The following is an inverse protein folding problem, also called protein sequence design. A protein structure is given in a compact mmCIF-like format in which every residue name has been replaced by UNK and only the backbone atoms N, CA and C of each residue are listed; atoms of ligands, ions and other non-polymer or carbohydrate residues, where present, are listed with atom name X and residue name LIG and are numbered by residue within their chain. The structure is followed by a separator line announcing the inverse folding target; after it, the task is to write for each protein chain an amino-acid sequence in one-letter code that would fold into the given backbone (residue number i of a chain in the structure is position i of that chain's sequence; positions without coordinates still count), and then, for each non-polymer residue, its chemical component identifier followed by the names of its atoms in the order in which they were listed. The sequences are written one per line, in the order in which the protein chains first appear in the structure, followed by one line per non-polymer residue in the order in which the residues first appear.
data_IF_840130677202
#
_entry.id   IF_840130677202
#
_cell.length_a   1.000
_cell.length_b   1.000
_cell.length_c   1.000
_cell.angle_alpha   90.00
_cell.angle_beta   90.00
_cell.angle_gamma   90.00
#
_symmetry.space_group_name_H-M   'P 1'
#
loop_
_entity.id
_entity.type
_entity.pdbx_description
1 polymer ?
#
# COMPACT_ATOMS: atom_id res chain seq x y z
N UNK A 1 10.92 -2.78 -9.39
CA UNK A 1 10.24 -1.25 -10.41
C UNK A 1 9.59 -1.79 -11.02
N UNK A 2 9.48 -3.39 -11.98
CA UNK A 2 8.86 -2.94 -13.21
C UNK A 2 7.56 -3.66 -12.33
N UNK A 3 7.27 -4.07 -11.56
CA UNK A 3 5.54 -4.24 -10.84
C UNK A 3 4.80 -2.85 -10.52
N UNK A 4 5.56 -2.06 -10.10
CA UNK A 4 5.19 -0.20 -10.05
C UNK A 4 5.19 -0.08 -11.45
N UNK A 5 5.78 0.21 -12.41
CA UNK A 5 5.54 0.57 -13.82
C UNK A 5 4.34 0.06 -14.31
N UNK A 6 3.96 -1.66 -14.29
CA UNK A 6 3.19 -2.20 -14.68
C UNK A 6 1.65 -1.28 -14.45
N UNK A 7 1.93 -1.16 -12.90
CA UNK A 7 0.63 -0.61 -12.23
C UNK A 7 0.25 1.15 -12.69
N UNK A 8 1.43 2.09 -12.82
CA UNK A 8 0.97 2.84 -13.49
C UNK A 8 0.71 3.32 -15.10
N UNK A 9 1.56 2.10 -15.62
CA UNK A 9 0.78 2.20 -17.11
C UNK A 9 -0.48 1.48 -17.09
N UNK A 10 -0.86 0.68 -16.78
CA UNK A 10 -2.14 0.21 -16.46
C UNK A 10 -3.60 1.28 -16.20
N UNK A 11 -2.96 2.40 -15.08
CA UNK A 11 -3.84 3.17 -14.82
C UNK A 11 -3.94 4.79 -15.73
N UNK A 12 -2.73 4.61 -16.99
CA UNK A 12 -2.33 5.81 -17.87
C UNK A 12 -3.34 5.35 -19.11
N UNK A 13 -3.30 3.99 -19.37
CA UNK A 13 -4.22 3.58 -20.50
C UNK A 13 -5.42 2.82 -20.32
N UNK A 14 -6.15 2.94 -19.09
CA UNK A 14 -7.59 2.53 -19.08
C UNK A 14 -8.44 3.18 -19.67
N UNK A 15 -8.26 4.49 -19.65
CA UNK A 15 -9.57 4.85 -20.35
C UNK A 15 -9.67 4.73 -21.58
N UNK A 16 -8.51 4.41 -22.72
CA UNK A 16 -9.13 4.29 -24.02
C UNK A 16 -8.26 2.70 -24.36
N UNK A 17 -8.14 1.83 -23.38
CA UNK A 17 -7.68 0.39 -23.64
C UNK A 17 -8.02 -0.49 -22.25
N UNK A 18 -9.56 -0.66 -21.74
CA UNK A 18 -9.42 -1.05 -20.60
C UNK A 18 -9.39 -2.28 -20.20
N UNK A 19 -9.30 -3.22 -20.97
CA UNK A 19 -9.15 -4.89 -21.13
C UNK A 19 -7.43 -5.01 -21.18
N UNK A 20 -6.81 -4.17 -22.20
CA UNK A 20 -4.80 -4.29 -21.37
C UNK A 20 -4.55 -3.45 -20.41
N UNK A 21 -5.19 -2.79 -20.20
CA UNK A 21 -5.34 -2.21 -18.24
C UNK A 21 -5.18 -3.35 -17.68
N UNK A 22 -6.56 -4.16 -17.50
CA UNK A 22 -6.85 -5.00 -16.55
C UNK A 22 -5.59 -6.24 -16.84
N UNK A 23 -5.32 -6.49 -18.07
CA UNK A 23 -4.17 -7.71 -18.35
C UNK A 23 -2.65 -7.30 -17.83
N UNK A 24 -2.73 -5.85 -17.40
CA UNK A 24 -1.32 -5.24 -17.43
C UNK A 24 -1.81 -4.84 -15.84
N UNK A 25 -2.13 -4.52 -15.30
CA UNK A 25 -2.43 -4.83 -13.89
C UNK A 25 -2.27 -6.39 -13.02
N UNK A 26 -3.12 -7.61 -14.01
CA UNK A 26 -3.03 -8.62 -13.60
C UNK A 26 -1.13 -8.97 -13.42
N UNK A 27 -0.43 -8.97 -14.69
CA UNK A 27 0.79 -9.71 -14.45
C UNK A 27 1.50 -8.29 -13.40
N UNK A 28 1.24 -7.21 -13.37
CA UNK A 28 1.28 -6.72 -11.78
C UNK A 28 1.31 -7.42 -10.63
N UNK A 29 0.03 -7.53 -10.30
CA UNK A 29 -0.83 -8.16 -9.38
C UNK A 29 0.63 -10.11 -8.93
N UNK A 30 0.44 -10.54 -10.03
CA UNK A 30 0.86 -12.26 -10.43
C UNK A 30 2.72 -11.79 -9.57
N UNK A 31 3.39 -10.39 -10.21
CA UNK A 31 5.10 -10.22 -9.87
C UNK A 31 5.03 -10.27 -8.20
N UNK A 32 4.04 -9.16 -8.00
CA UNK A 32 3.86 -9.11 -6.30
C UNK A 32 2.21 -8.59 -6.05
N UNK A 33 1.33 -9.27 -4.59
CA UNK A 33 0.37 -9.16 -4.65
C UNK A 33 -0.22 -7.94 -3.87
N UNK A 34 0.88 -6.93 -3.73
CA UNK A 34 0.38 -5.32 -3.25
C UNK A 34 -0.08 -4.32 -4.27
N UNK A 35 -0.14 -4.80 -5.61
CA UNK A 35 -0.90 -4.72 -6.88
C UNK A 35 -2.39 -4.79 -6.76
N UNK A 36 -2.66 -5.70 -5.79
CA UNK A 36 -4.37 -5.79 -5.41
C UNK A 36 -4.99 -4.61 -5.05
N UNK A 37 -4.69 -3.68 -4.49
CA UNK A 37 -4.67 -2.28 -3.68
C UNK A 37 -5.20 -1.40 -4.79
N UNK A 38 -4.89 -1.66 -5.63
CA UNK A 38 -4.69 -0.60 -6.99
C UNK A 38 -6.02 -1.05 -8.11
N UNK A 39 -6.50 -2.86 -7.93
CA UNK A 39 -7.28 -3.03 -9.02
C UNK A 39 -9.00 -2.35 -8.22
N UNK A 40 -9.10 -2.12 -7.35
CA UNK A 40 -10.80 -1.32 -7.30
C UNK A 40 -10.76 -0.03 -7.93
N UNK A 41 -9.69 0.79 -7.79
CA UNK A 41 -9.60 1.88 -8.37
C UNK A 41 -9.60 1.85 -10.10
N UNK A 42 -8.89 0.96 -10.75
CA UNK A 42 -8.93 0.61 -11.93
C UNK A 42 -10.14 0.35 -12.15
N UNK A 43 -10.84 -0.76 -11.75
CA UNK A 43 -12.23 -1.18 -12.21
C UNK A 43 -13.40 0.35 -12.37
N UNK A 44 -13.06 1.18 -11.24
CA UNK A 44 -13.60 2.09 -11.35
C UNK A 44 -13.31 3.54 -12.31
N UNK A 45 -12.65 3.16 -12.49
CA UNK A 45 -11.99 4.35 -13.86
C UNK A 45 -12.28 3.36 -14.97
N UNK A 46 -12.10 2.02 -15.60
CA UNK A 46 -12.43 1.69 -16.40
C UNK A 46 -14.09 1.25 -17.02
N UNK A 47 -14.58 1.06 -15.45
CA UNK A 47 -16.09 1.44 -15.77
C UNK A 47 -16.86 2.36 -16.31
N UNK A 48 -16.40 3.83 -16.31
CA UNK A 48 -16.71 4.76 -17.09
C UNK A 48 -16.95 4.73 -18.65
N UNK A 49 -16.27 3.53 -19.15
CA UNK A 49 -16.54 3.39 -20.47
C UNK A 49 -17.29 2.33 -20.81
N UNK A 50 -17.84 2.36 -19.71
CA UNK A 50 -18.78 0.62 -19.33
C UNK A 50 -18.82 -0.35 -18.36
N UNK A 51 -20.17 -0.47 -17.74
CA UNK A 51 -19.93 -1.60 -17.02
C UNK A 51 -19.26 -2.87 -17.42
N UNK A 52 -19.22 -3.53 -18.44
CA UNK A 52 -18.86 -4.51 -19.23
C UNK A 52 -17.43 -4.19 -19.21
N UNK A 53 -16.66 -3.03 -19.77
CA UNK A 53 -15.58 -3.04 -19.19
C UNK A 53 -14.42 -3.06 -18.22
N UNK A 54 -15.37 -2.24 -17.12
CA UNK A 54 -15.16 -2.40 -16.23
C UNK A 54 -14.66 -3.88 -15.09
N UNK A 55 -16.05 -4.63 -15.36
CA UNK A 55 -16.38 -5.80 -14.94
C UNK A 55 -14.80 -6.59 -15.65
N UNK A 56 -14.55 -7.06 -17.34
CA UNK A 56 -13.88 -7.62 -18.05
C UNK A 56 -12.80 -7.28 -17.31
N UNK A 57 -12.46 -6.02 -17.34
CA UNK A 57 -10.68 -5.83 -16.68
C UNK A 57 -10.87 -6.13 -15.24
N UNK A 58 -11.53 -6.39 -14.42
CA UNK A 58 -11.58 -6.84 -13.18
C UNK A 58 -11.15 -8.44 -13.76
N UNK A 59 -11.86 -9.10 -14.33
CA UNK A 59 -12.01 -11.07 -14.25
C UNK A 59 -10.43 -11.07 -15.20
N UNK A 60 -9.48 -9.98 -16.24
CA UNK A 60 -8.51 -10.41 -16.33
C UNK A 60 -7.29 -9.92 -15.55
N UNK A 61 -7.23 -9.11 -14.39
CA UNK A 61 -6.78 -8.72 -13.71
C UNK A 61 -6.65 -9.91 -12.33
N UNK A 62 -7.81 -10.65 -12.20
CA UNK A 62 -7.61 -11.31 -11.51
C UNK A 62 -7.76 -12.94 -12.07
N UNK A 63 -7.69 -13.40 -13.49
CA UNK A 63 -7.40 -14.41 -14.06
C UNK A 63 -6.44 -14.61 -14.39
N UNK A 64 -5.21 -13.69 -14.35
CA UNK A 64 -3.87 -13.69 -14.86
C UNK A 64 -3.06 -14.27 -13.88
N UNK A 65 -3.25 -14.16 -12.56
CA UNK A 65 -2.33 -14.58 -11.19
C UNK A 65 -2.81 -15.74 -11.03
N UNK A 66 -4.11 -15.94 -10.96
CA UNK A 66 -5.11 -17.37 -10.60
C UNK A 66 -4.59 -18.35 -11.64
N UNK A 67 -4.24 -18.31 -12.75
CA UNK A 67 -3.41 -18.68 -13.74
C UNK A 67 -1.68 -18.96 -13.66
N UNK A 68 -1.20 -17.73 -13.26
CA UNK A 68 0.41 -18.10 -13.08
C UNK A 68 0.55 -18.48 -11.57
N UNK A 69 -0.39 -18.47 -10.41
CA UNK A 69 -0.04 -19.34 -9.19
C UNK A 69 -1.08 -20.41 -9.67
N UNK A 70 -1.17 -21.21 -9.99
CA UNK A 70 -2.07 -22.32 -9.82
C UNK A 70 -0.97 -23.90 -9.53
N UNK A 71 0.43 -23.43 -10.06
CA UNK A 71 1.58 -24.30 -9.68
C UNK A 71 2.04 -24.26 -8.14
N UNK A 72 1.35 -23.41 -7.52
CA UNK A 72 1.87 -22.95 -6.30
C UNK A 72 0.57 -23.52 -5.51
N UNK A 73 -0.78 -23.75 -5.84
CA UNK A 73 -1.64 -23.84 -5.30
C UNK A 73 -2.28 -25.38 -4.89
N UNK A 74 -1.74 -26.09 -5.82
CA UNK A 74 -1.98 -27.85 -6.52
C UNK A 74 -1.12 -28.83 -5.96
N UNK A 75 0.48 -28.08 -5.56
CA UNK A 75 1.58 -28.41 -5.37
C UNK A 75 2.14 -28.48 -3.72
N UNK A 76 3.03 -29.27 -3.43
CA UNK A 76 3.90 -29.18 -2.00
C UNK A 76 4.57 -28.06 -2.06
N UNK A 77 4.66 -27.17 -2.47
CA UNK A 77 5.51 -25.94 -2.23
C UNK A 77 4.32 -24.59 -1.44
N UNK A 78 2.95 -25.31 -1.07
CA UNK A 78 1.92 -24.77 -0.45
C UNK A 78 2.42 -24.52 1.12
N UNK A 79 3.27 -25.56 1.30
CA UNK A 79 3.31 -25.57 3.10
C UNK A 79 4.86 -24.52 3.17
N UNK A 80 5.63 -24.77 2.17
CA UNK A 80 7.00 -23.76 2.80
C UNK A 80 7.16 -22.33 2.81
N UNK A 81 5.82 -21.52 2.17
CA UNK A 81 5.36 -20.08 2.73
C UNK A 81 5.10 -19.85 4.35
N UNK A 82 5.22 -20.31 5.10
CA UNK A 82 4.92 -20.04 6.22
C UNK A 82 5.70 -20.21 7.37
N UNK A 83 6.92 -21.31 7.20
CA UNK A 83 7.92 -21.56 7.92
C UNK A 83 8.98 -20.73 8.03
N UNK A 84 9.28 -19.93 7.21
CA UNK A 84 10.55 -19.11 6.89
C UNK A 84 10.18 -17.47 7.80
N UNK A 85 9.25 -17.18 8.12
CA UNK A 85 9.07 -16.12 8.08
C UNK A 85 9.11 -15.38 9.45
N UNK A 86 9.72 -16.43 10.40
CA UNK A 86 9.85 -15.37 12.26
C UNK A 86 11.18 -15.22 12.17
N UNK A 87 12.50 -15.61 11.41
CA UNK A 87 13.47 -14.77 11.09
C UNK A 87 13.86 -13.70 10.57
N UNK A 88 13.06 -13.24 9.51
CA UNK A 88 13.21 -12.08 9.20
C UNK A 88 12.56 -10.84 9.68
N UNK A 89 13.66 -9.93 10.55
CA UNK A 89 13.30 -8.34 10.90
C UNK A 89 11.75 -7.97 10.47
N UNK A 90 11.12 -7.68 11.30
CA UNK A 90 9.41 -7.51 11.25
C UNK A 90 9.35 -6.05 11.26
N UNK A 91 9.56 -5.18 9.71
CA UNK A 91 9.38 -3.71 10.27
C UNK A 91 8.39 -3.00 10.28
N UNK A 92 7.24 -3.85 11.02
CA UNK A 92 5.70 -3.55 10.70
C UNK A 92 5.31 -2.66 12.39
N UNK A 93 4.42 -2.23 12.25
CA UNK A 93 3.47 -1.88 13.41
C UNK A 93 3.42 -3.00 13.96
N UNK A 94 2.28 -3.79 12.85
CA UNK A 94 2.12 -5.36 13.63
C UNK A 94 3.06 -6.07 14.17
N UNK A 95 4.47 -6.28 13.89
CA UNK A 95 5.58 -6.82 14.48
C UNK A 95 5.71 -5.79 15.81
N UNK A 96 5.86 -4.70 16.19
CA UNK A 96 6.01 -3.91 17.41
C UNK A 96 4.90 -4.57 18.17
N UNK A 97 4.14 -4.30 18.21
CA UNK A 97 2.44 -5.18 18.85
C UNK A 97 2.76 -6.38 19.36
N UNK A 98 3.15 -7.33 18.34
CA UNK A 98 3.45 -8.44 18.88
C UNK A 98 4.87 -8.66 19.37
N UNK A 99 6.01 -8.12 19.25
CA UNK A 99 7.14 -8.18 20.31
C UNK A 99 6.75 -8.66 21.91
N UNK A 100 6.09 -7.88 22.52
CA UNK A 100 5.68 -8.65 23.72
C UNK A 100 5.57 -10.20 23.54
N UNK A 101 4.35 -10.28 22.84
CA UNK A 101 3.77 -11.60 23.38
C UNK A 101 5.02 -13.11 22.54
N UNK A 102 6.32 -12.83 21.86
CA UNK A 102 7.10 -13.49 21.49
C UNK A 102 8.31 -13.03 22.46
N UNK A 103 8.50 -12.64 23.08
CA UNK A 103 9.68 -11.98 24.40
C UNK A 103 9.10 -13.15 25.58
N UNK A 104 7.63 -12.99 25.55
CA UNK A 104 7.37 -13.98 26.59
C UNK A 104 6.87 -15.41 26.31
N UNK A 105 7.24 -15.57 25.22
CA UNK A 105 7.23 -16.77 25.27
C UNK A 105 5.62 -17.07 24.93
N UNK A 106 4.71 -16.44 24.49
CA UNK A 106 3.13 -16.51 24.64
C UNK A 106 2.85 -16.38 23.37
N UNK A 107 3.65 -16.34 22.41
CA UNK A 107 3.52 -16.12 20.82
C UNK A 107 2.54 -17.88 20.41
N UNK A 108 3.15 -18.81 21.07
CA UNK A 108 2.26 -20.21 20.41
C UNK A 108 0.88 -20.70 21.17
N UNK A 109 0.71 -19.29 22.65
CA UNK A 109 -0.79 -20.07 23.04
C UNK A 109 -1.93 -19.82 22.59
N UNK A 110 -2.79 -20.22 22.66
CA UNK A 110 -4.05 -19.85 21.90
C UNK A 110 -4.73 -18.73 22.71
N UNK A 111 -4.77 -17.74 21.48
CA UNK A 111 -5.51 -16.74 22.39
C UNK A 111 -7.01 -16.65 23.16
N UNK A 112 -8.15 -16.99 22.30
CA UNK A 112 -9.21 -17.45 22.82
C UNK A 112 -9.61 -18.59 23.56
N UNK A 113 -8.88 -19.46 24.24
CA UNK A 113 -9.05 -20.38 24.81
C UNK A 113 -8.72 -21.53 24.07
N UNK A 114 -8.11 -22.82 24.28
CA UNK A 114 -8.38 -24.16 23.74
C UNK A 114 -9.28 -24.66 23.39
N UNK A 115 -10.59 -24.65 23.17
CA UNK A 115 -11.94 -24.95 23.00
C UNK A 115 -12.22 -24.27 21.72
N UNK A 116 -11.91 -22.43 21.29
CA UNK A 116 -12.29 -22.04 20.34
C UNK A 116 -11.46 -22.32 19.21
N UNK A 117 -11.79 -23.12 18.14
CA UNK A 117 -11.56 -23.21 16.51
C UNK A 117 -12.63 -22.77 15.74
N UNK A 118 -11.57 -21.73 14.80
CA UNK A 118 -12.64 -20.70 14.03
C UNK A 118 -12.43 -21.89 12.36
N UNK A 119 -13.47 -22.08 12.43
CA UNK A 119 -13.69 -22.64 10.85
C UNK A 119 -12.51 -22.99 9.34
N UNK A 120 -12.08 -22.40 8.67
CA UNK A 120 -11.08 -21.26 8.48
C UNK A 120 -9.47 -20.71 8.85
N UNK A 121 -9.60 -20.66 10.09
CA UNK A 121 -8.53 -19.90 10.70
C UNK A 121 -7.52 -20.51 12.07
N UNK A 122 -8.01 -21.70 12.49
CA UNK A 122 -7.80 -22.81 13.49
C UNK A 122 -8.37 -22.08 14.39
N UNK A 123 -6.82 -22.42 15.86
CA UNK A 123 -6.99 -21.68 16.94
C UNK A 123 -6.24 -20.54 16.81
N UNK A 124 -6.85 -18.95 16.90
CA UNK A 124 -6.25 -18.14 16.63
C UNK A 124 -4.94 -17.66 18.35
N UNK A 125 -3.70 -17.46 17.72
CA UNK A 125 -3.10 -17.21 18.56
C UNK A 125 -3.07 -15.75 18.48
N UNK A 126 -2.20 -14.71 19.77
CA UNK A 126 -2.25 -13.62 19.92
C UNK A 126 -1.73 -12.59 18.90
N UNK A 127 -0.65 -12.80 18.25
CA UNK A 127 0.10 -12.64 16.75
C UNK A 127 -0.53 -12.55 15.81
N UNK A 128 -1.78 -13.66 15.67
CA UNK A 128 -2.16 -13.92 14.32
C UNK A 128 -4.01 -12.86 14.87
N UNK A 129 -4.23 -12.66 15.76
CA UNK A 129 -5.28 -12.05 16.32
C UNK A 129 -4.80 -10.21 16.32
N UNK A 130 -3.80 -9.72 16.17
CA UNK A 130 -2.94 -8.48 15.89
C UNK A 130 -2.77 -8.54 14.33
N UNK A 131 -2.25 -9.47 13.88
CA UNK A 131 -2.99 -9.59 12.53
C UNK A 131 -3.76 -9.37 11.66
N UNK A 132 -5.17 -9.92 12.24
CA UNK A 132 -6.49 -9.94 12.05
C UNK A 132 -6.84 -8.39 11.87
N UNK A 133 -6.67 -7.56 12.89
CA UNK A 133 -6.76 -6.44 13.69
C UNK A 133 -6.26 -5.61 12.59
N UNK A 134 -5.17 -5.60 12.13
CA UNK A 134 -4.18 -5.04 11.16
C UNK A 134 -5.33 -4.83 9.51
N UNK A 135 -5.86 -6.27 9.43
CA UNK A 135 -6.12 -6.52 8.20
C UNK A 135 -7.27 -6.18 8.15
N UNK A 136 -8.69 -6.07 9.20
CA UNK A 136 -9.51 -5.54 9.38
C UNK A 136 -9.59 -3.79 9.28
N UNK A 137 -8.62 -3.10 9.94
CA UNK A 137 -8.13 -1.88 9.73
C UNK A 137 -8.20 -1.52 8.34
N UNK A 138 -7.01 -1.81 7.84
CA UNK A 138 -6.90 -1.44 6.45
C UNK A 138 -7.97 -1.79 5.35
N UNK A 139 -8.92 -3.03 5.53
CA UNK A 139 -10.24 -2.70 5.04
C UNK A 139 -10.89 -1.90 5.47
N UNK A 140 -11.36 -1.66 6.07
CA UNK A 140 -12.02 -0.42 6.81
C UNK A 140 -11.29 0.63 5.67
N UNK A 141 -10.40 1.26 5.87
CA UNK A 141 -9.81 2.44 5.24
C UNK A 141 -9.42 2.00 3.79
N UNK A 142 -9.50 1.30 3.21
CA UNK A 142 -9.70 0.78 1.53
C UNK A 142 -10.56 0.86 1.32
N UNK A 143 -12.15 -0.03 1.69
CA UNK A 143 -13.31 0.10 1.74
C UNK A 143 -14.01 2.01 1.39
N UNK A 144 -13.50 2.97 2.21
CA UNK A 144 -13.30 3.95 2.30
C UNK A 144 -13.03 4.78 1.48
N UNK A 145 -11.47 4.59 1.19
CA UNK A 145 -11.07 5.42 0.13
C UNK A 145 -11.21 5.10 -1.20
N UNK A 146 -12.08 3.51 -1.19
CA UNK A 146 -12.59 3.66 -2.87
C UNK A 146 -13.81 4.00 -2.95
N UNK A 147 -15.05 4.12 -2.10
CA UNK A 147 -16.17 4.94 -1.99
C UNK A 147 -16.10 6.21 -2.33
N UNK A 148 -14.67 6.93 -1.20
CA UNK A 148 -14.74 8.66 -1.43
C UNK A 148 -13.81 8.15 -3.40
N UNK A 149 -12.94 7.67 -3.46
CA UNK A 149 -12.89 7.63 -4.84
C UNK A 149 -13.75 7.58 -6.45
N UNK A 150 -15.09 6.91 -6.39
CA UNK A 150 -15.54 6.49 -6.77
C UNK A 150 -16.44 8.20 -6.84
N UNK A 151 -16.91 8.87 -6.06
CA UNK A 151 -17.23 10.38 -5.38
C UNK A 151 -16.05 11.11 -6.01
N UNK A 152 -14.86 11.45 -5.64
CA UNK A 152 -14.05 12.46 -6.01
C UNK A 152 -13.23 12.07 -7.10
N UNK A 153 -13.22 11.21 -7.84
CA UNK A 153 -12.00 10.65 -8.46
C UNK A 153 -10.30 11.09 -8.62
N UNK A 154 -10.05 11.35 -7.20
CA UNK A 154 -8.63 12.01 -6.68
C UNK A 154 -7.82 10.80 -6.25
N UNK A 155 -6.66 10.74 -7.37
CA UNK A 155 -5.46 9.56 -6.73
C UNK A 155 -5.32 9.77 -5.35
N UNK A 156 -5.55 10.23 -4.58
CA UNK A 156 -5.30 11.16 -3.14
C UNK A 156 -6.10 9.87 -2.18
N UNK A 157 -7.06 9.20 -3.05
CA UNK A 157 -7.55 7.52 -2.16
C UNK A 157 -7.04 6.52 -2.29
N UNK A 158 -6.10 6.43 -3.28
CA UNK A 158 -5.34 5.41 -3.65
C UNK A 158 -4.25 5.29 -3.26
N UNK A 159 -3.56 6.35 -2.77
CA UNK A 159 -3.01 7.21 -2.17
C UNK A 159 -2.52 6.48 -0.34
N UNK A 160 -4.27 6.48 -0.16
CA UNK A 160 -4.75 6.27 1.61
C UNK A 160 -4.85 4.71 1.56
N UNK A 161 -4.96 3.94 0.64
CA UNK A 161 -5.04 2.87 0.56
C UNK A 161 -3.73 2.29 0.92
N UNK A 162 -3.19 2.47 -0.38
CA UNK A 162 -1.48 1.86 -0.73
C UNK A 162 -1.08 2.42 0.67
N UNK A 163 -1.24 3.70 1.84
CA UNK A 163 -0.22 3.77 3.07
C UNK A 163 -1.24 2.82 4.02
N UNK A 164 -2.27 2.48 4.38
CA UNK A 164 -2.85 1.78 4.91
C UNK A 164 -2.58 0.43 5.07
N UNK A 165 -2.50 0.07 3.44
CA UNK A 165 -1.49 -1.74 3.55
C UNK A 165 0.02 -1.59 3.77
N UNK A 166 0.58 -0.34 3.78
CA UNK A 166 1.76 -0.54 4.13
C UNK A 166 2.05 -0.75 5.64
N UNK A 167 1.20 0.15 6.07
CA UNK A 167 1.08 0.00 7.83
C UNK A 167 0.00 -1.00 8.46
N UNK A 168 -0.92 -2.06 7.49
CA UNK A 168 -1.44 -3.41 7.88
C UNK A 168 -0.30 -4.32 7.79
N UNK A 169 0.65 -3.92 6.86
CA UNK A 169 1.65 -5.38 6.32
C UNK A 169 2.41 -5.63 7.54
N UNK A 170 2.36 -7.05 7.76
CA UNK A 170 3.13 -7.74 8.74
C UNK A 170 4.39 -7.29 8.81
N UNK A 171 4.98 -7.21 7.26
CA UNK A 171 6.29 -7.22 6.59
C UNK A 171 6.04 -6.13 6.07
N UNK A 172 7.29 -4.56 5.94
CA UNK A 172 6.96 -3.89 5.47
C UNK A 172 8.58 -3.65 4.54
N UNK A 173 8.92 -3.98 3.37
CA UNK A 173 10.08 -3.90 2.34
C UNK A 173 10.09 -2.90 1.79
N UNK A 174 11.42 -2.27 1.48
CA UNK A 174 12.20 -1.09 0.89
C UNK A 174 11.14 -0.93 -0.57
N UNK A 175 11.08 -2.12 -1.39
CA UNK A 175 10.12 -2.05 -2.48
C UNK A 175 8.76 -1.78 -2.63
N UNK A 176 8.01 -2.00 -1.41
CA UNK A 176 7.16 -1.11 -1.54
C UNK A 176 6.61 0.35 -0.99
N UNK A 177 7.74 1.19 -1.16
CA UNK A 177 8.26 2.60 -1.06
C UNK A 177 8.09 3.00 -2.70
N UNK A 178 8.31 2.29 -3.77
CA UNK A 178 8.27 2.17 -4.98
C UNK A 178 6.38 2.32 -5.24
N UNK A 179 5.69 1.84 -4.47
CA UNK A 179 4.22 2.86 -4.72
C UNK A 179 3.72 3.87 -4.59
N UNK A 180 4.59 4.58 -3.62
CA UNK A 180 4.46 6.16 -3.10
C UNK A 180 5.24 6.74 -3.68
N UNK A 181 6.01 6.12 -4.73
CA UNK A 181 7.18 7.32 -5.68
C UNK A 181 6.45 7.97 -6.91
N UNK A 182 5.06 7.50 -6.97
CA UNK A 182 4.62 8.36 -7.87
C UNK A 182 3.55 9.75 -7.32
N UNK A 183 3.17 9.15 -5.54
CA UNK A 183 3.31 9.68 -4.61
C UNK A 183 4.05 11.38 -4.83
N UNK A 184 5.12 11.06 -4.61
CA UNK A 184 6.28 11.98 -4.49
C UNK A 184 6.54 12.64 -5.43
N UNK A 185 6.50 12.39 -6.65
CA UNK A 185 6.16 13.17 -7.98
C UNK A 185 5.01 14.45 -8.35
N UNK A 186 4.11 14.08 -7.58
CA UNK A 186 2.79 14.97 -7.06
C UNK A 186 3.21 16.31 -6.53
N UNK A 187 2.29 16.83 -6.25
CA UNK A 187 2.00 17.98 -4.97
C UNK A 187 1.55 17.96 -4.09
N UNK A 188 1.21 18.36 -2.63
CA UNK A 188 0.51 18.20 -1.87
C UNK A 188 0.99 17.33 -0.70
N UNK A 189 -0.15 17.04 0.30
CA UNK A 189 0.24 16.45 1.65
C UNK A 189 0.43 14.98 1.51
N UNK A 190 0.21 14.68 0.15
CA UNK A 190 0.49 12.83 -0.05
C UNK A 190 2.10 12.81 -0.87
N UNK A 191 3.03 13.82 -1.73
CA UNK A 191 4.07 14.31 -1.67
C UNK A 191 4.94 14.07 -0.51
N UNK A 192 4.93 15.20 0.07
CA UNK A 192 5.40 15.48 1.67
C UNK A 192 5.55 13.94 2.49
N UNK A 193 4.27 13.27 2.35
CA UNK A 193 3.98 12.12 3.26
C UNK A 193 4.99 10.80 2.66
N UNK A 194 5.02 10.88 1.39
CA UNK A 194 6.06 9.78 0.50
C UNK A 194 7.61 10.38 0.50
N UNK A 195 7.79 11.23 0.29
CA UNK A 195 9.09 11.45 1.21
C UNK A 195 9.71 11.44 1.88
N UNK A 196 8.98 11.80 3.15
CA UNK A 196 9.33 11.58 4.44
C UNK A 196 9.14 10.11 5.05
N UNK A 197 8.30 9.48 4.35
CA UNK A 197 8.48 7.91 4.64
C UNK A 197 9.44 7.11 3.85
N UNK A 198 9.75 7.62 2.58
CA UNK A 198 11.11 6.77 1.72
C UNK A 198 12.36 7.72 2.40
N UNK A 199 12.20 8.41 3.18
CA UNK A 199 13.66 9.08 3.90
C UNK A 199 14.05 8.06 5.60
N UNK A 200 12.89 7.82 5.97
CA UNK A 200 12.88 7.59 7.51
C UNK A 200 13.03 5.78 6.95
N UNK A 201 12.74 5.16 6.24
CA UNK A 201 12.61 3.81 5.82
C UNK A 201 14.54 3.41 5.21
N UNK A 202 14.97 4.68 4.61
CA UNK A 202 16.55 4.43 4.27
C UNK A 202 17.78 4.80 5.52
N UNK A 203 16.76 5.17 6.59
CA UNK A 203 17.56 5.01 7.59
C UNK A 203 17.43 4.02 8.85
N UNK A 204 16.20 3.13 8.30
CA UNK A 204 15.85 2.14 8.83
C UNK A 204 16.86 0.67 8.97
N UNK A 205 17.36 1.22 7.31
CA UNK A 205 18.04 0.17 6.08
C UNK A 205 19.46 0.19 7.22
N UNK A 206 20.01 1.56 7.20
CA UNK A 206 21.13 1.40 7.82
C UNK A 206 21.00 0.97 9.02
N UNK A 207 20.65 1.12 9.78
CA UNK A 207 20.23 0.61 11.17
C UNK A 207 19.78 -0.87 11.18
N UNK A 208 19.33 -1.38 10.16
CA UNK A 208 19.11 -3.05 10.05
C UNK A 208 20.65 -3.65 10.04
N UNK A 209 21.19 -3.24 8.74
CA UNK A 209 22.96 -3.25 8.38
C UNK A 209 23.33 -3.83 9.87
N UNK A 210 23.31 -2.79 10.71
CA UNK A 210 24.09 -2.07 11.97
C UNK A 210 24.16 -3.34 13.00
N UNK A 211 22.24 -3.88 13.18
CA UNK A 211 22.03 -4.82 13.75
C UNK A 211 22.47 -6.31 13.43
N UNK A 212 22.37 -6.51 12.12
CA UNK A 212 22.86 -7.48 11.93
C UNK A 212 24.32 -8.07 12.13
N UNK A 213 25.20 -6.98 12.34
CA UNK A 213 26.44 -7.06 12.39
C UNK A 213 27.01 -7.16 13.72
N UNK A 214 25.67 -7.75 14.65
CA UNK A 214 26.13 -7.84 16.31
C UNK A 214 26.29 -6.69 17.06
N UNK A 215 26.65 -5.57 16.84
CA UNK A 215 27.38 -4.60 17.42
C UNK A 215 26.35 -3.78 17.97
N UNK A 216 25.45 -3.46 17.93
CA UNK A 216 24.48 -2.78 19.41
C UNK A 216 23.34 -3.62 20.22
N UNK A 217 24.13 -3.89 21.64
CA UNK A 217 22.63 -3.73 22.43
C UNK A 217 21.56 -3.14 22.31
N UNK A 218 21.68 -2.07 22.10
CA UNK A 218 20.32 -0.85 21.77
C UNK A 218 19.19 -1.29 20.39
N UNK A 219 19.66 -2.29 20.20
CA UNK A 219 19.19 -2.35 18.43
C UNK A 219 17.75 -2.38 18.43
N UNK A 220 17.17 -3.40 19.49
CA UNK A 220 15.70 -3.54 19.18
C UNK A 220 15.14 -2.27 19.87
N UNK A 221 16.02 -1.42 20.76
CA UNK A 221 15.17 -0.04 21.65
C UNK A 221 14.88 0.57 20.40
N UNK A 222 16.19 0.88 19.75
CA UNK A 222 16.35 2.19 18.63
C UNK A 222 15.48 1.62 17.54
N UNK A 223 15.36 0.50 16.84
CA UNK A 223 14.21 0.08 15.94
C UNK A 223 13.02 0.52 16.61
N UNK A 224 12.74 -0.16 17.93
CA UNK A 224 11.38 0.43 17.75
C UNK A 224 11.02 1.64 18.11
N UNK A 225 11.42 2.55 18.43
CA UNK A 225 12.02 3.87 18.38
C UNK A 225 11.95 4.72 16.77
N UNK A 226 12.56 3.94 15.96
CA UNK A 226 12.81 4.34 14.77
C UNK A 226 11.38 3.93 13.66
N UNK A 227 10.72 3.03 14.54
CA UNK A 227 9.22 2.09 13.52
C UNK A 227 8.58 3.65 13.98
N UNK A 228 8.13 4.14 15.48
CA UNK A 228 7.67 4.83 15.96
C UNK A 228 7.43 6.36 15.69
N UNK A 229 8.96 7.18 15.26
CA UNK A 229 9.29 7.69 14.49
C UNK A 229 8.45 7.90 12.74
N UNK A 230 9.12 6.71 12.01
CA UNK A 230 8.49 6.28 10.67
C UNK A 230 6.86 6.48 10.55
N UNK A 231 6.41 5.93 11.48
CA UNK A 231 4.58 5.75 11.44
C UNK A 231 4.32 7.22 11.60
N UNK A 232 5.11 7.98 12.76
CA UNK A 232 4.30 9.60 13.77
C UNK A 232 4.46 10.89 12.87
N UNK A 233 6.54 10.61 11.97
CA UNK A 233 6.71 11.79 11.87
C UNK A 233 6.04 12.36 10.48
N UNK A 234 5.67 11.20 9.18
CA UNK A 234 5.33 11.69 8.05
C UNK A 234 3.53 11.96 8.10
N UNK A 235 3.51 11.65 8.97
CA UNK A 235 1.73 12.27 9.28
C UNK A 235 1.92 13.47 10.44
N UNK A 236 2.60 13.74 11.05
CA UNK A 236 2.62 14.69 11.92
C UNK A 236 3.04 15.84 10.81
N UNK A 237 4.22 15.91 10.20
CA UNK A 237 4.43 16.76 9.00
C UNK A 237 3.61 17.23 7.83
N UNK A 238 3.05 15.87 7.32
CA UNK A 238 1.54 16.20 6.25
C UNK A 238 0.70 17.04 7.05
N UNK A 239 0.67 17.08 7.97
CA UNK A 239 -0.60 17.78 8.73
C UNK A 239 -0.48 19.43 8.88
N UNK A 240 0.95 19.38 9.41
CA UNK A 240 1.78 21.28 9.96
C UNK A 240 1.59 21.90 8.62
N UNK A 241 1.54 21.46 7.13
CA UNK A 241 1.70 21.83 5.99
C UNK A 241 -0.06 22.75 6.10
N UNK A 242 -0.97 22.60 6.19
CA UNK A 242 -1.86 22.79 6.04
C UNK A 242 -2.48 24.33 6.20
N UNK A 243 -1.46 25.40 6.81
CA UNK A 243 -1.68 26.35 7.17
C UNK A 243 -0.61 27.15 5.74
N UNK A 244 -0.22 26.58 4.86
CA UNK A 244 0.79 27.50 3.82
C UNK A 244 0.13 27.56 2.70
N UNK A 245 -1.23 27.33 2.02
CA UNK A 245 -1.30 27.76 1.13
C UNK A 245 -2.12 28.85 1.28
N UNK A 246 -2.28 30.51 1.08
CA UNK A 246 -2.45 31.35 0.98
C UNK A 246 -2.44 31.93 -0.41
N UNK A 247 -1.33 31.43 -1.07
CA UNK A 247 -1.07 32.21 -2.32
C UNK A 247 -2.06 31.35 -3.73
N UNK A 248 -2.47 30.00 -3.42
CA UNK A 248 -2.85 29.52 -4.37
C UNK A 248 -4.22 30.02 -4.99
N UNK A 249 -4.70 30.39 -4.08
CA UNK A 249 -6.12 30.77 -4.01
C UNK A 249 -6.19 31.95 -4.75
N UNK A 250 -5.11 32.94 -4.79
CA UNK A 250 -4.84 34.34 -5.12
C UNK A 250 -4.70 34.30 -6.54
N UNK A 251 -4.02 33.25 -7.23
CA UNK A 251 -3.49 32.86 -8.53
C UNK A 251 -4.46 32.32 -9.25
N UNK A 252 -5.62 31.64 -8.98
CA UNK A 252 -6.73 31.48 -9.26
C UNK A 252 -7.76 32.06 -9.52
N UNK A 253 -8.22 33.12 -9.06
CA UNK A 253 -9.15 34.26 -8.57
C UNK A 253 -8.75 35.70 -9.50
N UNK A 254 -7.49 35.50 -9.87
CA UNK A 254 -6.93 36.60 -10.95
C UNK A 254 -6.74 36.36 -12.41
N UNK A 255 -6.71 35.73 -12.77
CA UNK A 255 -7.00 34.83 -14.42
C UNK A 255 -8.28 35.06 -14.93
N UNK A 256 -8.85 36.15 -15.52
CA UNK A 256 -9.87 36.55 -16.37
C UNK A 256 -10.27 35.14 -17.51
N UNK A 257 -11.32 34.47 -17.16
CA UNK A 257 -11.77 33.20 -17.96
C UNK A 257 -11.45 33.46 -19.58
N UNK A 258 -11.74 34.35 -19.60
CA UNK A 258 -11.58 35.30 -21.43
C UNK A 258 -10.08 35.05 -22.01
N UNK A 259 -9.42 35.18 -21.15
CA UNK A 259 -7.90 35.32 -22.17
C UNK A 259 -7.19 34.12 -22.28
N UNK A 260 -7.55 32.85 -21.86
CA UNK A 260 -7.01 31.53 -22.19
C UNK A 260 -7.21 30.94 -23.77
N UNK A 261 -8.39 31.33 -24.11
CA UNK A 261 -8.47 30.56 -25.56
C UNK A 261 -8.34 31.71 -26.87
N UNK A 262 -7.85 32.74 -26.47
CA UNK A 262 -7.62 33.55 -27.96
C UNK A 262 -6.18 33.09 -28.54
N UNK A 263 -4.85 32.47 -27.99
CA UNK A 263 -3.78 32.21 -28.51
C UNK A 263 -3.56 30.70 -29.20
N UNK A 264 -4.52 30.15 -29.47
CA UNK A 264 -4.65 28.60 -29.99
C UNK A 264 -5.43 28.45 -31.06
N UNK A 265 -5.70 29.20 -31.80
CA UNK A 265 -6.27 29.21 -33.25
C UNK A 265 -5.73 30.04 -34.37
N UNK A 266 -4.30 30.51 -35.00
CA UNK A 266 -3.75 31.59 -35.77
C UNK A 266 -3.52 29.65 -36.64
N UNK A 267 -3.91 29.12 -37.63
CA UNK A 267 -3.47 28.24 -38.56
C UNK A 267 -2.50 29.46 -39.65
N UNK A 268 -1.49 28.96 -40.12
CA UNK A 268 -0.51 28.79 -40.98
C UNK A 268 -0.66 28.72 -42.20
#
# INVERSE_FOLDING_TARGET
TIMVALAVWAFAIVEDYPLLAGLILGASIAIKYVSVVALPFLVIRAARNGRLAGFLSAALAIGVPVICFKPFWLGPQTLYSVVGHGGTFAMSPAWMVNLPFFASGRAALPALGSSLVLPLLGQPSWPRLVQLSFVAAFCAVALFAILRFRRSRRLEELWRATSALLWASPIIHPWYLLWLLPAAAGRGRWAVYAWWFGLLIVLRYALDATHLAGQAPWGTAALVALTIAYLTLPVAVARSRRGMHPLDEVVERELPADTVWETQQRPA
#
